data_IF_647458455698
#
_entry.id   IF_647458455698
#
_cell.length_a   1.000
_cell.length_b   1.000
_cell.length_c   1.000
_cell.angle_alpha   90.00
_cell.angle_beta   90.00
_cell.angle_gamma   90.00
#
_symmetry.space_group_name_H-M   'P 1'
#
loop_
_entity.id
_entity.type
_entity.pdbx_description
1 polymer ?
#
# COMPACT_ATOMS: atom_id res chain seq x y z
N UNK A 1 -7.90 -1.42 -7.71
CA UNK A 1 -7.35 -0.27 -8.21
C UNK A 1 -6.01 0.48 -7.67
N UNK A 2 -5.54 1.50 -8.31
CA UNK A 2 -3.97 2.15 -7.85
C UNK A 2 -4.36 2.27 -6.31
N UNK A 3 -2.85 2.12 -6.08
CA UNK A 3 -2.24 1.98 -4.47
C UNK A 3 -2.83 3.72 -4.17
N UNK A 4 -2.65 4.73 -4.85
CA UNK A 4 -2.51 6.38 -4.75
C UNK A 4 -3.49 6.50 -4.40
N UNK A 5 -4.82 5.89 -4.89
CA UNK A 5 -6.73 5.80 -5.13
C UNK A 5 -6.59 5.74 -3.68
N UNK A 6 -6.47 4.45 -2.91
CA UNK A 6 -6.86 3.57 -1.93
C UNK A 6 -6.22 4.60 -0.56
N UNK A 7 -4.94 5.05 -1.25
CA UNK A 7 -4.03 5.32 0.15
C UNK A 7 -4.46 7.14 0.44
N UNK A 8 -5.30 7.62 -0.36
CA UNK A 8 -5.66 8.88 -0.69
C UNK A 8 -6.45 9.31 0.73
N UNK A 9 -5.88 10.20 1.22
CA UNK A 9 -6.53 10.53 3.15
C UNK A 9 -6.28 9.40 4.21
N UNK A 10 -5.83 8.30 3.56
CA UNK A 10 -5.31 7.09 4.85
C UNK A 10 -3.72 7.49 5.21
N UNK A 11 -2.88 7.59 4.23
CA UNK A 11 -1.76 7.69 4.62
C UNK A 11 -1.30 8.91 4.95
N UNK A 12 -0.87 9.35 6.13
CA UNK A 12 -0.22 10.95 6.49
C UNK A 12 1.40 10.74 6.68
N UNK A 13 1.77 12.12 6.78
CA UNK A 13 3.00 12.08 6.36
C UNK A 13 3.62 12.03 8.55
N UNK A 14 4.70 11.06 8.92
CA UNK A 14 5.24 11.37 10.05
C UNK A 14 5.37 9.74 10.46
N UNK A 15 5.31 8.75 9.38
CA UNK A 15 5.43 7.17 9.87
C UNK A 15 4.02 6.54 10.15
N UNK A 16 3.97 5.25 9.66
CA UNK A 16 3.00 4.60 9.96
C UNK A 16 2.97 3.37 9.41
N UNK A 17 2.18 2.22 9.92
CA UNK A 17 1.78 0.57 9.00
C UNK A 17 0.42 0.53 8.49
N UNK A 18 0.72 -0.14 7.17
CA UNK A 18 -0.19 0.32 6.33
C UNK A 18 -0.13 -1.13 5.58
N UNK A 19 -1.63 -1.65 5.85
CA UNK A 19 -2.12 -2.85 5.19
C UNK A 19 -2.92 -2.14 3.97
N UNK A 20 -2.38 -2.97 3.32
CA UNK A 20 -3.16 -3.08 1.65
C UNK A 20 -3.53 -4.45 0.86
N UNK A 21 -4.51 -4.69 1.06
CA UNK A 21 -5.49 -5.90 0.46
C UNK A 21 -5.28 -5.41 -1.14
N UNK A 22 -4.87 -6.53 -2.07
CA UNK A 22 -4.91 -7.02 -2.81
C UNK A 22 -5.36 -8.12 -3.51
N UNK A 23 -5.47 -7.86 -5.00
CA UNK A 23 -5.80 -9.23 -5.64
C UNK A 23 -7.04 -9.97 -5.22
N UNK A 24 -7.92 -9.33 -4.62
CA UNK A 24 -9.55 -9.98 -4.59
C UNK A 24 -9.23 -10.99 -3.02
N UNK A 25 -8.10 -10.83 -2.70
CA UNK A 25 -8.12 -11.37 -1.05
C UNK A 25 -7.09 -11.64 -0.47
N UNK A 26 -5.34 -11.54 -1.25
CA UNK A 26 -3.90 -11.14 -0.73
C UNK A 26 -4.03 -9.94 0.29
N UNK A 27 -2.86 -9.85 1.25
CA UNK A 27 -3.13 -8.82 2.07
C UNK A 27 -1.37 -8.74 2.36
N UNK A 28 -1.31 -7.18 2.44
CA UNK A 28 0.82 -7.07 2.76
C UNK A 28 0.82 -5.85 3.70
N UNK A 29 1.49 -5.90 4.04
CA UNK A 29 1.72 -4.94 5.27
C UNK A 29 3.47 -4.05 5.02
N UNK A 30 3.53 -2.80 4.88
CA UNK A 30 4.49 -2.22 4.64
C UNK A 30 4.38 -1.03 5.82
N UNK A 31 5.47 -0.57 6.40
CA UNK A 31 6.11 0.62 7.16
C UNK A 31 6.27 1.70 6.38
N UNK A 32 5.93 2.79 6.26
CA UNK A 32 6.08 3.77 5.23
C UNK A 32 6.28 5.61 6.33
N UNK A 33 6.83 6.13 5.65
CA UNK A 33 6.99 7.57 6.25
C UNK A 33 5.58 8.35 5.74
N UNK A 34 5.69 8.11 4.57
CA UNK A 34 4.70 9.02 3.44
C UNK A 34 4.18 8.25 2.51
N UNK A 35 3.36 8.89 1.36
CA UNK A 35 2.71 8.25 0.31
C UNK A 35 3.44 7.56 -0.46
N UNK A 36 4.81 8.15 -0.85
CA UNK A 36 5.31 8.25 -1.51
C UNK A 36 6.47 7.09 -1.48
N UNK A 37 7.06 7.04 -0.23
CA UNK A 37 7.30 5.58 0.16
C UNK A 37 7.21 4.18 0.09
N UNK A 38 5.55 4.64 0.32
CA UNK A 38 4.10 3.70 0.51
C UNK A 38 4.61 2.86 -1.01
N UNK A 39 4.61 3.93 -1.77
CA UNK A 39 4.33 3.87 -3.32
C UNK A 39 5.46 2.77 -4.10
N UNK A 40 7.01 3.50 -3.46
CA UNK A 40 7.62 2.96 -4.12
C UNK A 40 8.03 1.62 -3.28
N UNK A 41 7.46 0.88 -2.24
CA UNK A 41 7.40 -0.62 -1.67
C UNK A 41 6.56 -1.44 -2.29
N UNK A 42 5.47 -0.90 -2.44
CA UNK A 42 4.23 -1.75 -3.46
C UNK A 42 5.08 -1.84 -4.94
N UNK A 43 5.18 -1.09 -5.29
CA UNK A 43 5.84 -0.95 -6.75
C UNK A 43 6.95 -2.02 -6.81
N UNK A 44 7.62 -1.84 -5.65
CA UNK A 44 8.47 -2.98 -5.70
C UNK A 44 8.27 -3.99 -5.56
N UNK A 45 7.37 -4.55 -4.22
CA UNK A 45 6.46 -6.17 -4.17
C UNK A 45 6.18 -6.65 -5.20
N UNK A 46 5.31 -5.48 -6.26
CA UNK A 46 4.57 -6.10 -7.16
C UNK A 46 5.67 -6.36 -8.30
N UNK A 47 6.95 -5.70 -8.52
CA UNK A 47 7.56 -6.38 -9.71
C UNK A 47 8.56 -7.36 -9.22
N UNK A 48 8.77 -7.76 -7.82
CA UNK A 48 9.34 -9.12 -7.50
C UNK A 48 8.43 -10.11 -7.46
N UNK A 49 6.90 -9.52 -7.05
CA UNK A 49 6.44 -11.15 -7.15
C UNK A 49 5.43 -11.14 -8.62
N UNK A 50 5.33 -10.24 -9.57
CA UNK A 50 4.72 -9.99 -11.07
C UNK A 50 3.45 -10.00 -10.71
N UNK A 51 3.16 -9.23 -9.91
CA UNK A 51 1.31 -8.40 -9.21
C UNK A 51 1.58 -7.00 -10.29
N UNK A 52 0.26 -7.07 -10.47
CA UNK A 52 -0.18 -5.77 -11.25
C UNK A 52 -0.39 -4.74 -9.91
N UNK A 53 0.04 -3.28 -10.04
CA UNK A 53 0.44 -2.35 -9.51
C UNK A 53 -1.23 -1.73 -9.09
N UNK A 54 -2.32 -2.05 -10.17
CA UNK A 54 -3.47 -1.60 -10.40
C UNK A 54 -4.63 -2.60 -9.37
N UNK A 55 -4.18 -3.54 -8.66
CA UNK A 55 -4.25 -4.65 -8.24
C UNK A 55 -5.01 -4.54 -6.85
N UNK A 56 -4.99 -3.43 -5.94
CA UNK A 56 -5.44 -2.67 -4.48
C UNK A 56 -6.77 -2.52 -5.15
N UNK A 57 -7.25 -3.30 -3.68
CA UNK A 57 -8.61 -3.30 -2.95
C UNK A 57 -8.79 -2.23 -1.73
N UNK A 58 -8.00 -2.20 -0.95
CA UNK A 58 -7.91 -0.38 0.23
C UNK A 58 -6.72 -1.13 0.64
N UNK A 59 -6.09 0.06 1.51
CA UNK A 59 -5.24 0.40 2.48
C UNK A 59 -5.67 1.08 3.17
N UNK A 60 -5.13 0.47 4.74
CA UNK A 60 -5.66 0.62 5.96
C UNK A 60 -4.44 1.06 6.90
N UNK A 61 -4.19 1.95 7.75
CA UNK A 61 -3.45 2.39 9.14
C UNK A 61 -3.76 1.78 9.97
N UNK A 62 -2.95 0.47 9.56
CA UNK A 62 -2.36 0.32 11.68
C UNK A 62 -2.59 1.05 12.67
N UNK A 63 -3.06 1.81 13.30
CA UNK A 63 -2.69 2.46 14.25
C UNK A 63 -2.21 1.16 15.45
N UNK A 64 -1.74 1.21 16.23
CA UNK A 64 -0.81 1.00 17.31
C UNK A 64 -1.29 1.51 18.49
#
# INVERSE_FOLDING_TARGET
MTLGKAATRKVRTGGGTYNIGFNDGDETQFYAYDLAELLECWVGFCAENGFQTNSVDYVERVCE
#
